data_IF_543467059810
#
_entry.id   IF_543467059810
#
_cell.length_a   1.000
_cell.length_b   1.000
_cell.length_c   1.000
_cell.angle_alpha   90.00
_cell.angle_beta   90.00
_cell.angle_gamma   90.00
#
_symmetry.space_group_name_H-M   'P 1'
#
loop_
_entity.id
_entity.type
_entity.pdbx_description
1 polymer ?
#
# COMPACT_ATOMS: atom_id res chain seq x y z
N UNK A 1 8.81 13.61 -19.71
CA UNK A 1 9.13 12.24 -18.23
C UNK A 1 8.24 11.25 -18.72
N UNK A 2 8.94 9.84 -18.11
CA UNK A 2 8.06 8.99 -18.63
C UNK A 2 6.38 9.10 -17.43
N UNK A 3 5.30 8.65 -17.60
CA UNK A 3 4.51 8.65 -16.99
C UNK A 3 4.65 7.68 -15.37
N UNK A 4 4.68 7.60 -14.31
CA UNK A 4 4.92 6.99 -12.99
C UNK A 4 4.24 5.53 -13.11
N UNK A 5 4.79 4.53 -12.87
CA UNK A 5 3.71 3.36 -12.96
C UNK A 5 2.63 3.52 -12.14
N UNK A 6 2.56 4.57 -11.12
CA UNK A 6 1.42 4.55 -9.96
C UNK A 6 0.47 5.28 -10.87
N UNK A 7 0.70 5.96 -11.86
CA UNK A 7 -0.25 6.81 -12.84
C UNK A 7 -0.94 6.30 -13.95
N UNK A 8 -0.86 4.98 -14.25
CA UNK A 8 -0.55 4.30 -15.50
C UNK A 8 -1.34 3.39 -15.47
N UNK A 9 -3.14 3.53 -15.88
CA UNK A 9 -4.24 2.74 -15.40
C UNK A 9 -4.28 1.41 -16.06
N UNK A 10 -3.27 1.03 -17.39
CA UNK A 10 -2.62 -0.03 -17.99
C UNK A 10 -1.98 -0.70 -17.65
N UNK A 11 -1.08 0.05 -16.80
CA UNK A 11 -0.01 -1.16 -15.38
C UNK A 11 -0.86 -1.55 -14.52
N UNK A 12 -1.42 -3.42 -14.58
CA UNK A 12 -1.81 -4.10 -13.96
C UNK A 12 -0.82 -4.99 -13.07
N UNK A 13 0.40 -5.06 -13.55
CA UNK A 13 1.63 -5.53 -13.08
C UNK A 13 3.25 -5.56 -13.74
N UNK A 14 4.18 -5.50 -12.74
CA UNK A 14 5.80 -5.40 -13.32
C UNK A 14 6.44 -6.49 -12.89
N UNK A 15 6.94 -7.58 -13.90
CA UNK A 15 7.23 -9.03 -13.67
C UNK A 15 6.56 -9.96 -12.91
N UNK A 16 5.53 -10.05 -12.53
CA UNK A 16 4.47 -10.67 -11.85
C UNK A 16 4.56 -12.24 -12.59
N UNK A 17 4.54 -13.15 -12.27
CA UNK A 17 4.22 -14.57 -12.73
C UNK A 17 3.12 -14.97 -13.33
N UNK A 18 2.87 -15.06 -14.23
CA UNK A 18 1.36 -15.58 -14.83
C UNK A 18 0.85 -16.70 -13.34
N UNK A 19 -0.57 -16.44 -13.46
CA UNK A 19 -1.54 -17.43 -12.12
C UNK A 19 -1.31 -18.58 -12.62
N UNK A 20 -1.62 -19.55 -11.63
CA UNK A 20 -0.79 -20.85 -11.90
C UNK A 20 -1.11 -21.96 -10.43
N UNK A 21 -1.62 -22.89 -10.89
CA UNK A 21 -2.15 -23.72 -9.70
C UNK A 21 -1.70 -24.87 -9.44
N UNK A 22 -0.22 -24.50 -9.00
CA UNK A 22 1.40 -25.22 -8.28
C UNK A 22 0.89 -25.06 -7.01
N UNK A 23 1.24 -26.26 -6.22
CA UNK A 23 0.97 -26.43 -4.91
C UNK A 23 2.52 -25.94 -4.50
N UNK A 24 2.65 -24.81 -3.86
CA UNK A 24 4.10 -24.53 -3.00
C UNK A 24 4.37 -25.23 -1.60
N UNK A 25 4.70 -26.42 -1.85
CA UNK A 25 5.32 -27.45 -0.99
C UNK A 25 6.11 -26.95 -0.07
N UNK A 26 6.91 -25.71 -1.08
CA UNK A 26 8.46 -25.41 0.50
C UNK A 26 7.71 -23.64 0.08
N UNK A 27 7.28 -23.48 1.23
CA UNK A 27 7.40 -21.64 1.90
C UNK A 27 7.91 -21.59 2.97
N UNK A 28 8.35 -20.50 3.91
CA UNK A 28 9.19 -20.07 4.79
C UNK A 28 7.74 -18.46 4.77
N UNK A 29 6.93 -18.16 6.11
CA UNK A 29 6.53 -17.48 6.32
C UNK A 29 7.15 -16.18 6.55
N UNK A 30 6.73 -14.99 5.93
CA UNK A 30 7.57 -13.95 6.48
C UNK A 30 6.64 -12.75 7.22
N UNK A 31 5.57 -13.20 8.21
CA UNK A 31 4.78 -12.78 8.96
C UNK A 31 5.48 -12.19 9.97
N UNK A 32 5.17 -11.12 10.78
CA UNK A 32 5.68 -10.40 12.08
C UNK A 32 6.13 -9.25 11.55
N UNK A 33 6.92 -8.70 12.71
CA UNK A 33 7.46 -7.16 12.78
C UNK A 33 8.32 -6.49 11.33
N UNK A 34 7.83 -5.47 10.45
CA UNK A 34 8.76 -4.81 10.04
C UNK A 34 8.89 -3.63 9.82
N UNK A 35 9.75 -3.04 9.09
CA UNK A 35 10.26 -1.48 9.63
C UNK A 35 9.14 -0.97 8.14
N UNK A 36 8.16 0.24 9.28
CA UNK A 36 7.35 0.75 7.88
C UNK A 36 7.61 2.36 8.51
N UNK A 37 7.42 2.96 6.93
CA UNK A 37 6.95 4.81 7.35
C UNK A 37 5.92 4.94 6.25
N UNK A 38 5.06 5.92 6.80
CA UNK A 38 4.02 6.38 5.98
C UNK A 38 4.50 7.92 5.45
N UNK A 39 4.24 7.95 4.00
CA UNK A 39 4.62 9.23 3.85
C UNK A 39 3.39 10.20 3.15
N UNK A 40 3.45 11.15 2.66
CA UNK A 40 2.93 12.65 2.60
C UNK A 40 2.54 12.52 0.98
N UNK A 41 3.13 11.89 -0.03
CA UNK A 41 3.16 11.65 -1.18
C UNK A 41 4.08 10.69 -1.61
N UNK A 42 3.32 10.28 -3.36
CA UNK A 42 4.38 9.23 -3.64
C UNK A 42 5.56 9.41 -4.04
N UNK A 43 5.80 10.69 -4.46
CA UNK A 43 7.54 10.87 -5.02
C UNK A 43 8.43 11.35 -3.95
N UNK A 44 7.66 10.82 -2.49
CA UNK A 44 8.84 11.66 -1.63
C UNK A 44 9.61 10.91 -1.17
N UNK A 45 10.97 10.48 -0.71
CA UNK A 45 12.25 10.04 -0.37
C UNK A 45 11.92 10.03 1.08
N UNK A 46 11.65 8.45 1.39
CA UNK A 46 12.05 8.08 2.61
C UNK A 46 12.85 8.63 3.52
N UNK A 47 12.51 9.17 4.98
CA UNK A 47 13.52 9.60 5.84
C UNK A 47 14.08 8.57 6.57
N UNK A 48 15.43 8.83 7.79
CA UNK A 48 15.88 7.68 8.53
C UNK A 48 15.25 7.53 9.56
N UNK A 49 13.84 7.75 9.80
CA UNK A 49 12.83 7.72 10.68
C UNK A 49 11.55 6.33 10.75
N UNK A 50 11.99 5.37 11.19
CA UNK A 50 11.37 4.14 10.83
C UNK A 50 10.40 3.61 12.25
N UNK A 51 9.18 2.82 11.96
CA UNK A 51 8.55 2.36 13.05
C UNK A 51 8.64 0.89 12.91
N UNK A 52 7.85 0.09 13.62
CA UNK A 52 7.45 -0.91 13.55
C UNK A 52 5.65 -1.21 13.23
N UNK A 53 5.43 -2.19 12.33
CA UNK A 53 4.29 -2.58 12.17
C UNK A 53 4.55 -4.08 12.49
N UNK A 54 3.30 -4.86 12.57
CA UNK A 54 3.26 -6.43 12.23
C UNK A 54 2.54 -6.67 11.18
N UNK A 55 2.98 -7.32 10.10
CA UNK A 55 2.28 -7.52 8.62
C UNK A 55 2.13 -9.42 9.20
N UNK A 56 0.74 -9.64 8.78
CA UNK A 56 -0.30 -9.12 7.76
C UNK A 56 -0.96 -7.94 8.87
N UNK A 57 -1.26 -6.71 8.25
CA UNK A 57 -2.31 -5.79 9.10
C UNK A 57 -2.60 -4.56 8.33
N UNK A 58 -3.56 -3.52 9.05
CA UNK A 58 -4.08 -2.42 8.55
C UNK A 58 -3.47 -1.14 9.43
N UNK A 59 -2.47 -0.60 8.57
CA UNK A 59 -1.55 0.72 8.74
C UNK A 59 -2.30 1.95 9.71
N UNK A 60 -3.63 1.44 8.87
CA UNK A 60 -4.72 3.33 9.62
C UNK A 60 -5.05 2.83 11.38
N UNK A 61 -5.00 1.31 11.21
CA UNK A 61 -5.39 0.92 12.81
C UNK A 61 -4.45 -0.38 13.54
N UNK A 62 -3.57 -0.38 14.05
CA UNK A 62 -2.59 -1.31 15.26
C UNK A 62 -3.52 -1.16 16.14
N UNK A 63 -3.70 -2.14 16.79
CA UNK A 63 -3.79 -3.08 17.74
C UNK A 63 -5.25 -1.36 18.46
N UNK A 64 -5.82 -0.98 17.79
CA UNK A 64 -7.05 -0.32 18.37
C UNK A 64 -6.43 1.15 17.87
N UNK A 65 -5.36 1.50 17.68
CA UNK A 65 -4.67 2.73 18.10
C UNK A 65 -4.47 3.04 16.44
N UNK A 66 -4.00 4.68 16.20
CA UNK A 66 -3.60 5.28 14.82
C UNK A 66 -2.71 5.88 15.14
N UNK A 67 -1.17 4.79 14.89
CA UNK A 67 0.26 5.74 15.49
C UNK A 67 0.53 6.31 14.20
N UNK A 68 0.22 6.10 12.90
CA UNK A 68 0.60 6.94 11.77
C UNK A 68 -0.45 8.36 11.59
N UNK A 69 -1.17 8.36 12.26
CA UNK A 69 -2.11 9.52 11.95
C UNK A 69 -3.73 9.40 11.01
N UNK A 70 -3.55 8.28 10.21
CA UNK A 70 -4.35 7.80 9.28
C UNK A 70 -5.40 7.27 9.70
N UNK A 71 -6.80 7.15 9.66
CA UNK A 71 -7.96 6.48 9.93
C UNK A 71 -8.87 6.27 8.70
N UNK A 72 -9.04 5.15 9.18
CA UNK A 72 -10.41 4.30 8.14
C UNK A 72 -11.34 5.58 7.88
N UNK A 73 -11.40 5.74 6.39
CA UNK A 73 -12.68 6.25 5.87
C UNK A 73 -13.50 5.82 5.62
N UNK A 74 -14.50 5.52 5.75
CA UNK A 74 -16.10 5.36 4.88
C UNK A 74 -17.10 6.09 4.08
N UNK A 75 -17.17 5.92 2.88
CA UNK A 75 -17.78 6.54 1.98
C UNK A 75 -19.20 5.28 1.13
N UNK A 76 -20.24 5.74 0.78
CA UNK A 76 -21.03 5.08 0.58
C UNK A 76 -21.12 4.95 -1.30
N UNK A 77 -21.61 6.16 -1.55
CA UNK A 77 -21.58 6.25 -3.10
C UNK A 77 -20.70 7.44 -3.51
N UNK A 78 -20.11 8.29 -2.54
CA UNK A 78 -19.39 9.45 -3.16
C UNK A 78 -17.67 9.14 -2.98
N UNK A 79 -16.92 9.21 -3.92
CA UNK A 79 -15.30 8.68 -4.05
C UNK A 79 -15.05 10.32 -2.55
N UNK A 80 -13.66 9.68 -1.84
CA UNK A 80 -13.53 10.60 -0.67
C UNK A 80 -12.19 11.73 -1.66
N UNK A 81 -12.58 11.86 -3.05
CA UNK A 81 -11.73 12.56 -3.38
C UNK A 81 -12.63 13.52 -4.73
N UNK A 82 -12.15 14.16 -4.89
CA UNK A 82 -12.65 14.94 -6.55
C UNK A 82 -12.22 14.97 -7.76
N UNK A 83 -11.19 14.38 -7.93
CA UNK A 83 -10.14 14.25 -9.09
C UNK A 83 -11.07 13.06 -9.75
N UNK A 84 -11.11 13.39 -11.51
CA UNK A 84 -11.22 12.69 -12.27
C UNK A 84 -10.41 11.71 -12.95
N UNK A 85 -10.82 10.21 -13.19
CA UNK A 85 -9.94 9.59 -13.56
C UNK A 85 -8.53 9.71 -15.28
N UNK A 86 -7.88 9.05 -15.22
CA UNK A 86 -6.62 8.34 -13.90
C UNK A 86 -6.22 9.41 -12.86
N UNK A 87 -6.87 10.96 -12.56
CA UNK A 87 -6.28 11.54 -11.74
C UNK A 87 -6.64 10.97 -10.44
N UNK A 88 -5.41 11.29 -9.20
CA UNK A 88 -5.54 11.26 -7.80
C UNK A 88 -4.73 11.95 -7.01
N UNK A 89 -5.31 12.65 -5.77
CA UNK A 89 -5.24 13.77 -4.85
C UNK A 89 -3.85 13.52 -4.81
#
# INVERSE_FOLDING_TARGET
MPTPIWSSPETTSVNRLPMLNIAHLMSISLDGQWNFQLLDRADQDPSKRWQSITVPGLWTMVDGEQPFGDKPIYTNTQMPFDQLPPSVP
#
